data_IF_622670837425
#
_entry.id   IF_622670837425
#
_cell.length_a   1.000
_cell.length_b   1.000
_cell.length_c   1.000
_cell.angle_alpha   90.00
_cell.angle_beta   90.00
_cell.angle_gamma   90.00
#
_symmetry.space_group_name_H-M   'P 1'
#
loop_
_entity.id
_entity.type
_entity.pdbx_description
1 polymer ?
#
# COMPACT_ATOMS: atom_id res chain seq x y z
N UNK A 1 19.44 12.94 36.50
CA UNK A 1 17.96 13.53 36.92
C UNK A 1 17.99 15.08 35.82
N UNK A 2 16.62 14.56 35.38
CA UNK A 2 16.47 16.10 34.04
C UNK A 2 15.76 15.97 32.79
N UNK A 3 14.82 15.14 32.48
CA UNK A 3 13.91 15.07 31.42
C UNK A 3 12.62 14.45 31.74
N UNK A 4 11.91 15.05 31.92
CA UNK A 4 10.33 15.26 31.55
C UNK A 4 9.53 15.83 30.69
N UNK A 5 8.78 15.53 30.05
CA UNK A 5 7.17 16.34 29.54
C UNK A 5 7.57 16.77 28.22
N UNK A 6 7.63 16.20 26.82
CA UNK A 6 6.67 16.95 25.58
C UNK A 6 6.39 16.06 24.50
N UNK A 7 5.19 15.28 25.03
CA UNK A 7 4.87 14.43 23.76
C UNK A 7 3.11 14.05 23.86
N UNK A 8 2.44 15.36 23.98
CA UNK A 8 0.92 15.21 23.87
C UNK A 8 0.22 16.29 23.43
N UNK A 9 0.57 16.95 22.47
CA UNK A 9 -0.10 18.10 21.74
C UNK A 9 -0.38 18.20 20.18
N UNK A 10 0.50 17.16 19.71
CA UNK A 10 0.55 17.03 18.20
C UNK A 10 -0.17 16.23 17.63
N UNK A 11 -1.09 15.66 17.89
CA UNK A 11 -1.87 14.16 17.87
C UNK A 11 -3.35 15.14 17.15
N UNK A 12 -3.48 16.59 18.26
CA UNK A 12 -5.12 16.79 18.35
C UNK A 12 -5.11 17.74 17.06
N UNK A 13 -3.68 18.75 16.58
CA UNK A 13 -3.55 19.40 15.58
C UNK A 13 -3.28 18.80 14.02
N UNK A 14 -3.17 17.50 14.12
CA UNK A 14 -3.09 16.79 12.84
C UNK A 14 -4.66 16.32 12.52
N UNK A 15 -5.09 15.62 13.68
CA UNK A 15 -6.62 15.42 13.43
C UNK A 15 -7.93 16.61 12.97
N UNK A 16 -7.56 17.63 13.54
CA UNK A 16 -8.28 19.39 13.07
C UNK A 16 -7.82 19.47 11.80
N UNK A 17 -6.78 19.61 11.22
CA UNK A 17 -6.48 19.67 9.98
C UNK A 17 -6.58 19.05 8.97
N UNK A 18 -6.91 17.74 8.93
CA UNK A 18 -7.20 16.33 8.37
C UNK A 18 -8.94 16.85 8.02
N UNK A 19 -9.42 17.18 9.11
CA UNK A 19 -10.86 17.25 8.96
C UNK A 19 -11.34 18.85 8.39
N UNK A 20 -10.96 19.61 8.28
CA UNK A 20 -11.17 20.84 7.55
C UNK A 20 -10.45 20.72 5.95
N UNK A 21 -9.81 20.12 6.10
CA UNK A 21 -9.31 20.00 4.32
C UNK A 21 -10.16 19.04 3.48
N UNK A 22 -10.75 17.97 4.39
CA UNK A 22 -11.68 17.18 3.46
C UNK A 22 -13.14 17.66 3.56
N UNK A 23 -13.45 18.55 4.24
CA UNK A 23 -15.10 19.27 4.45
C UNK A 23 -15.02 20.40 3.73
N UNK A 24 -13.61 21.08 3.05
CA UNK A 24 -14.02 22.26 2.27
C UNK A 24 -14.68 22.25 0.82
N UNK A 25 -14.17 21.02 0.04
CA UNK A 25 -15.00 20.96 -1.54
C UNK A 25 -16.71 20.55 -1.26
N UNK A 26 -17.35 20.97 -0.23
CA UNK A 26 -19.04 20.48 -0.77
C UNK A 26 -19.32 21.46 -0.60
N UNK A 27 -19.37 23.09 -1.04
CA UNK A 27 -20.36 24.04 -1.52
C UNK A 27 -20.50 24.30 -2.89
N UNK A 28 -21.65 24.63 -3.17
CA UNK A 28 -22.35 25.41 -4.55
C UNK A 28 -21.79 25.39 -5.99
N UNK A 29 -22.46 25.00 -7.15
CA UNK A 29 -23.73 24.66 -7.41
C UNK A 29 -24.00 24.03 -8.72
N UNK A 30 -25.14 24.29 -8.94
CA UNK A 30 -25.77 23.11 -9.78
C UNK A 30 -26.31 23.92 -10.64
N UNK A 31 -26.58 23.92 -12.48
CA UNK A 31 -27.58 23.91 -13.39
C UNK A 31 -26.78 23.50 -14.89
N UNK A 32 -27.80 22.61 -15.80
CA UNK A 32 -28.20 22.96 -16.84
C UNK A 32 -26.88 22.88 -18.20
N UNK A 33 -27.01 22.44 -19.40
CA UNK A 33 -28.11 21.33 -20.11
C UNK A 33 -27.00 20.48 -21.40
N UNK A 34 -27.98 19.59 -21.78
CA UNK A 34 -27.33 19.01 -23.25
C UNK A 34 -26.77 19.47 -24.60
N UNK A 35 -25.90 19.21 -24.38
CA UNK A 35 -25.96 18.36 -26.00
C UNK A 35 -24.73 17.81 -26.70
N UNK A 36 -24.34 16.39 -27.40
CA UNK A 36 -23.88 16.42 -28.52
C UNK A 36 -22.75 15.52 -28.53
N UNK A 37 -22.76 14.07 -28.65
CA UNK A 37 -22.49 13.55 -29.88
C UNK A 37 -20.82 12.97 -29.78
N UNK A 38 -20.26 11.94 -30.10
CA UNK A 38 -19.41 11.42 -30.16
C UNK A 38 -18.53 10.78 -29.46
N UNK A 39 -18.63 9.35 -29.21
CA UNK A 39 -17.52 8.49 -28.63
C UNK A 39 -16.71 7.96 -29.47
N UNK A 40 -15.46 8.75 -30.00
CA UNK A 40 -14.40 7.97 -30.19
C UNK A 40 -13.25 7.55 -29.14
N UNK A 41 -13.12 6.42 -29.22
CA UNK A 41 -11.74 5.62 -28.57
C UNK A 41 -10.83 6.75 -27.64
N UNK A 42 -10.91 6.92 -27.16
CA UNK A 42 -9.29 7.08 -26.44
C UNK A 42 -8.86 6.28 -25.58
N UNK A 43 -7.29 5.38 -26.24
CA UNK A 43 -6.85 5.38 -25.34
C UNK A 43 -5.85 6.07 -24.12
N UNK A 44 -7.02 6.04 -23.27
CA UNK A 44 -6.02 6.33 -21.90
C UNK A 44 -4.72 5.80 -21.80
N UNK A 45 -3.83 6.88 -22.11
CA UNK A 45 -2.80 7.14 -21.57
C UNK A 45 -2.67 7.40 -20.14
N UNK A 46 -2.27 6.62 -19.47
CA UNK A 46 -1.88 6.91 -17.94
C UNK A 46 -1.08 8.10 -17.74
N UNK A 47 -1.25 9.11 -17.30
CA UNK A 47 -0.64 10.29 -16.96
C UNK A 47 0.20 9.93 -16.02
N UNK A 48 1.54 10.03 -16.13
CA UNK A 48 2.77 9.81 -15.73
C UNK A 48 3.38 10.88 -14.58
N UNK A 49 2.59 10.61 -13.12
CA UNK A 49 3.26 11.44 -11.87
C UNK A 49 4.66 11.29 -11.68
N UNK A 50 5.39 12.75 -12.12
CA UNK A 50 6.92 13.02 -12.03
C UNK A 50 6.92 12.88 -10.69
N UNK A 51 7.30 12.10 -10.07
CA UNK A 51 7.58 11.55 -8.37
C UNK A 51 9.13 11.38 -9.05
N UNK A 52 9.78 12.29 -7.62
CA UNK A 52 11.71 12.52 -7.62
C UNK A 52 11.97 10.51 -7.43
N UNK A 53 12.64 10.45 -8.63
CA UNK A 53 12.72 9.24 -8.49
C UNK A 53 14.62 8.99 -7.49
N UNK A 54 14.13 8.68 -6.87
CA UNK A 54 15.84 8.30 -5.65
C UNK A 54 16.02 7.31 -6.90
N UNK A 55 17.51 7.75 -7.01
CA UNK A 55 18.80 6.81 -7.78
C UNK A 55 19.25 6.19 -6.80
N UNK A 56 19.19 4.83 -6.97
CA UNK A 56 19.54 3.76 -6.03
C UNK A 56 21.20 3.17 -6.51
N UNK A 57 22.17 3.09 -5.99
CA UNK A 57 23.73 2.54 -6.37
C UNK A 57 23.44 1.34 -6.47
N UNK A 58 24.24 1.13 -7.32
CA UNK A 58 24.63 -0.68 -7.43
C UNK A 58 25.31 -1.31 -6.31
N UNK A 59 24.66 -2.51 -6.08
CA UNK A 59 24.84 -3.33 -4.69
C UNK A 59 24.00 -3.91 -4.10
N UNK A 60 24.35 -4.52 -3.03
CA UNK A 60 23.23 -5.64 -2.48
C UNK A 60 23.10 -4.82 -0.96
N UNK A 61 21.62 -4.98 -1.34
CA UNK A 61 20.43 -4.31 -0.16
C UNK A 61 19.84 -5.75 0.60
N UNK A 62 20.01 -5.20 2.11
CA UNK A 62 19.15 -6.08 3.42
C UNK A 62 18.39 -5.79 3.61
N UNK A 63 16.52 -6.15 4.06
CA UNK A 63 15.98 -5.31 4.51
C UNK A 63 16.04 -4.91 5.99
N UNK A 64 16.05 -3.88 6.40
CA UNK A 64 15.54 -3.80 7.70
C UNK A 64 13.94 -4.65 8.36
N UNK A 65 14.23 -5.16 9.04
CA UNK A 65 12.80 -6.05 9.32
C UNK A 65 11.94 -5.33 10.41
N UNK A 66 12.82 -4.53 10.82
CA UNK A 66 11.63 -3.46 11.70
C UNK A 66 11.44 -2.55 11.43
N UNK A 67 11.75 -1.66 10.23
CA UNK A 67 11.54 -0.61 9.50
C UNK A 67 10.60 -1.42 8.11
N UNK A 68 10.36 -2.11 7.94
CA UNK A 68 9.18 -2.83 6.77
C UNK A 68 8.44 -4.08 7.13
N UNK A 69 7.42 -3.57 5.91
CA UNK A 69 6.28 -4.37 6.24
C UNK A 69 5.42 -5.08 5.14
N UNK A 70 5.24 -5.80 4.86
CA UNK A 70 4.42 -6.21 3.37
C UNK A 70 2.95 -5.50 3.70
N UNK A 71 2.86 -5.02 2.80
CA UNK A 71 1.08 -3.97 2.82
C UNK A 71 0.34 -4.79 1.75
N UNK A 72 -0.86 -5.25 2.24
CA UNK A 72 -2.18 -5.88 1.29
C UNK A 72 -3.66 -5.05 1.51
N UNK A 73 -4.28 -5.32 0.00
CA UNK A 73 -5.71 -5.13 0.18
C UNK A 73 -6.39 -5.77 -0.83
N UNK A 74 -7.05 -6.38 -0.11
CA UNK A 74 -8.57 -6.91 -0.86
C UNK A 74 -10.19 -6.56 -1.08
N UNK A 75 -10.30 -6.44 -2.54
CA UNK A 75 -11.55 -5.69 -2.88
C UNK A 75 -12.79 -6.92 -2.66
N UNK A 76 -14.05 -6.06 -2.58
CA UNK A 76 -15.45 -7.28 -3.20
C UNK A 76 -15.61 -6.30 -4.23
N UNK A 77 -15.58 -6.71 -5.63
CA UNK A 77 -15.94 -5.68 -6.79
C UNK A 77 -17.16 -5.68 -7.04
N UNK A 78 -18.43 -6.22 -6.51
CA UNK A 78 -19.69 -6.26 -6.23
C UNK A 78 -20.42 -5.30 -5.22
N UNK A 79 -19.45 -4.83 -4.45
CA UNK A 79 -19.94 -3.86 -3.13
C UNK A 79 -19.06 -2.28 -2.87
N UNK A 80 -19.67 -1.64 -3.55
CA UNK A 80 -19.38 -0.50 -3.53
C UNK A 80 -18.12 -0.03 -2.12
N UNK A 81 -16.77 0.98 -2.21
CA UNK A 81 -15.90 0.85 -1.49
C UNK A 81 -15.68 0.01 -0.44
N UNK A 82 -16.26 -1.59 -0.75
CA UNK A 82 -15.47 -2.46 0.38
C UNK A 82 -14.23 -2.49 0.09
N UNK A 83 -13.18 -2.39 0.75
CA UNK A 83 -11.90 -2.87 0.26
C UNK A 83 -11.20 -3.43 2.07
N UNK A 84 -10.76 -4.33 2.61
CA UNK A 84 -10.18 -4.74 3.43
C UNK A 84 -8.33 -4.64 3.51
N UNK A 85 -7.82 -3.93 4.06
CA UNK A 85 -6.47 -3.97 3.89
C UNK A 85 -5.72 -4.61 5.40
N UNK A 86 -4.41 -4.72 5.26
CA UNK A 86 -3.52 -4.89 6.47
C UNK A 86 -2.24 -5.52 6.26
N UNK A 87 -1.30 -5.86 6.88
CA UNK A 87 0.10 -6.12 6.74
C UNK A 87 0.57 -7.36 7.47
N UNK A 88 1.39 -7.75 6.72
CA UNK A 88 2.91 -8.87 7.13
C UNK A 88 3.82 -7.79 7.17
N UNK A 89 4.30 -9.05 8.63
CA UNK A 89 5.71 -8.71 8.63
C UNK A 89 6.82 -9.43 8.10
N UNK A 90 7.93 -8.69 7.85
CA UNK A 90 8.93 -9.07 6.59
C UNK A 90 9.97 -9.72 8.00
N UNK A 91 10.75 -11.16 7.82
CA UNK A 91 11.62 -11.48 8.40
C UNK A 91 12.91 -11.53 8.33
N UNK A 92 13.21 -11.64 6.55
CA UNK A 92 14.45 -10.92 6.64
C UNK A 92 14.13 -11.03 4.90
N UNK A 93 15.23 -10.12 4.30
CA UNK A 93 15.28 -10.27 2.47
C UNK A 93 16.72 -9.44 2.13
N UNK A 94 16.65 -9.43 0.87
CA UNK A 94 17.98 -9.14 -0.25
C UNK A 94 17.93 -8.64 -1.37
N UNK A 95 18.19 -7.83 -1.11
CA UNK A 95 17.84 -7.28 -3.23
C UNK A 95 19.36 -6.70 -3.37
N UNK A 96 19.58 -7.17 -4.83
CA UNK A 96 21.06 -7.10 -5.59
C UNK A 96 20.34 -6.00 -6.66
N UNK A 97 21.06 -4.76 -6.92
CA UNK A 97 20.78 -3.82 -8.18
C UNK A 97 21.92 -3.64 -9.00
N UNK A 98 21.83 -3.80 -10.16
CA UNK A 98 22.56 -3.75 -10.90
C UNK A 98 22.45 -2.70 -12.31
N UNK A 99 23.18 -2.23 -13.03
CA UNK A 99 22.67 -1.07 -14.00
C UNK A 99 21.29 -1.43 -14.60
N UNK A 100 21.22 -2.83 -15.19
CA UNK A 100 19.80 -2.46 -15.50
C UNK A 100 19.10 -4.34 -15.22
N UNK A 101 19.91 -5.06 -13.86
CA UNK A 101 19.32 -6.25 -13.52
C UNK A 101 18.91 -5.94 -11.89
N UNK A 102 18.18 -6.39 -11.62
CA UNK A 102 17.40 -6.59 -10.08
C UNK A 102 17.30 -8.07 -9.41
N UNK A 103 17.58 -8.54 -8.78
CA UNK A 103 17.22 -9.90 -8.19
C UNK A 103 17.32 -9.70 -6.68
N UNK A 104 16.49 -10.45 -6.22
CA UNK A 104 16.11 -10.77 -4.51
C UNK A 104 15.02 -11.56 -3.81
N UNK A 105 15.38 -11.81 -2.77
CA UNK A 105 14.48 -12.73 -1.83
C UNK A 105 13.86 -12.30 -0.51
N UNK A 106 12.64 -12.21 -0.64
CA UNK A 106 12.41 -12.31 0.64
C UNK A 106 11.38 -12.85 1.53
N UNK A 107 11.59 -13.14 2.57
CA UNK A 107 10.73 -14.20 3.07
C UNK A 107 9.52 -13.46 4.45
N UNK A 108 8.37 -13.75 4.62
CA UNK A 108 7.32 -13.12 5.65
C UNK A 108 7.01 -13.84 6.74
N UNK A 109 7.02 -13.54 7.72
CA UNK A 109 6.09 -14.24 8.98
C UNK A 109 4.77 -13.90 8.51
N UNK A 110 3.67 -14.90 8.19
CA UNK A 110 2.95 -15.29 8.15
C UNK A 110 2.06 -15.31 9.37
N UNK A 111 2.57 -15.84 10.52
CA UNK A 111 2.17 -15.55 11.89
C UNK A 111 1.48 -14.21 12.12
N UNK A 112 2.42 -13.11 11.73
CA UNK A 112 2.22 -11.52 11.81
C UNK A 112 1.37 -11.23 11.38
N UNK A 113 0.09 -11.87 10.13
CA UNK A 113 -0.59 -11.41 8.88
C UNK A 113 -2.23 -10.64 10.28
N UNK A 114 -1.75 -9.51 10.11
CA UNK A 114 -2.40 -8.79 10.18
C UNK A 114 -4.11 -8.12 9.44
N UNK A 115 -5.21 -8.03 9.91
CA UNK A 115 -6.17 -7.38 8.74
C UNK A 115 -6.23 -5.81 9.70
N UNK A 116 -6.14 -4.93 9.21
CA UNK A 116 -6.56 -3.55 9.33
C UNK A 116 -8.23 -2.87 9.19
N UNK A 117 -8.64 -1.87 9.88
CA UNK A 117 -9.55 -1.22 9.79
C UNK A 117 -10.32 -1.36 8.08
N UNK A 118 -11.56 -1.85 8.48
CA UNK A 118 -12.47 -1.81 7.31
C UNK A 118 -13.79 -0.49 7.61
N UNK A 119 -13.81 0.29 6.54
CA UNK A 119 -14.57 1.47 6.33
C UNK A 119 -16.18 1.02 6.31
N UNK A 120 -16.23 -0.23 5.81
CA UNK A 120 -17.31 -0.93 5.42
C UNK A 120 -18.13 -2.06 6.44
N UNK A 121 -17.27 -2.83 7.33
CA UNK A 121 -17.97 -3.30 7.74
C UNK A 121 -17.06 -3.85 9.31
N UNK A 122 -16.62 -2.44 10.20
CA UNK A 122 -15.67 -2.50 11.65
C UNK A 122 -16.20 -3.18 12.33
N UNK A 123 -15.35 -4.06 13.11
CA UNK A 123 -15.54 -4.95 14.12
C UNK A 123 -15.77 -6.34 13.61
N UNK A 124 -15.43 -7.08 12.29
CA UNK A 124 -14.97 -8.01 11.57
C UNK A 124 -13.67 -8.74 11.25
N UNK A 125 -12.68 -7.44 11.52
CA UNK A 125 -11.40 -7.55 11.13
C UNK A 125 -10.63 -9.33 12.00
N UNK A 126 -10.56 -9.16 13.50
CA UNK A 126 -10.60 -10.45 13.95
C UNK A 126 -10.99 -11.92 13.42
N UNK A 127 -12.15 -11.67 12.70
CA UNK A 127 -13.17 -12.92 12.01
C UNK A 127 -12.33 -13.45 10.46
N UNK A 128 -12.07 -12.18 10.09
CA UNK A 128 -11.19 -12.03 8.79
C UNK A 128 -9.95 -12.53 8.97
N UNK A 129 -9.58 -12.18 9.74
CA UNK A 129 -7.59 -12.71 10.15
C UNK A 129 -7.79 -14.17 10.46
N UNK A 130 -8.61 -14.79 11.17
CA UNK A 130 -8.87 -15.73 11.34
C UNK A 130 -9.47 -16.79 10.63
N UNK A 131 -10.01 -16.38 9.46
CA UNK A 131 -10.11 -16.77 8.37
C UNK A 131 -8.94 -16.81 7.56
N UNK A 132 -7.99 -15.95 7.41
CA UNK A 132 -7.41 -15.91 6.33
C UNK A 132 -6.10 -17.15 6.76
N UNK A 133 -5.87 -17.32 7.91
CA UNK A 133 -4.92 -17.93 9.02
C UNK A 133 -5.10 -19.47 8.99
N UNK A 134 -6.91 -19.64 8.39
CA UNK A 134 -6.81 -20.91 9.05
C UNK A 134 -6.81 -21.91 7.76
N UNK A 135 -6.61 -23.63 8.16
CA UNK A 135 -6.12 -24.14 7.28
C UNK A 135 -6.88 -24.32 5.41
N UNK A 136 -7.74 -23.71 5.65
CA UNK A 136 -8.62 -23.82 4.22
C UNK A 136 -7.90 -22.28 3.21
N UNK A 137 -7.11 -21.68 3.84
CA UNK A 137 -6.62 -20.43 3.23
C UNK A 137 -5.16 -20.68 3.31
N UNK A 138 -4.53 -19.47 4.31
CA UNK A 138 -3.06 -19.82 4.01
C UNK A 138 -2.84 -20.92 4.99
N UNK A 139 -3.37 -21.77 6.25
CA UNK A 139 -2.75 -22.44 6.69
C UNK A 139 -1.91 -22.33 7.87
N UNK A 140 -1.61 -20.93 7.94
CA UNK A 140 -0.50 -20.87 9.15
C UNK A 140 0.02 -21.81 9.89
N UNK A 141 -0.57 -21.82 10.17
CA UNK A 141 -0.02 -23.54 11.05
C UNK A 141 1.04 -24.59 11.06
N UNK A 142 0.93 -24.71 9.52
CA UNK A 142 1.29 -25.65 8.34
C UNK A 142 2.23 -24.82 7.80
N UNK A 143 1.79 -23.83 7.27
CA UNK A 143 2.79 -22.76 6.62
C UNK A 143 3.16 -21.16 7.02
N UNK A 144 4.23 -21.85 7.99
CA UNK A 144 3.96 -20.03 8.67
C UNK A 144 4.64 -19.14 8.09
N UNK A 145 5.59 -19.46 7.30
CA UNK A 145 6.44 -18.63 5.97
C UNK A 145 5.69 -18.20 4.77
N UNK A 146 5.83 -17.11 4.41
CA UNK A 146 5.80 -17.05 2.89
C UNK A 146 7.09 -16.25 1.83
N UNK A 147 7.54 -17.24 0.88
CA UNK A 147 8.76 -16.46 0.23
C UNK A 147 8.04 -15.37 -1.21
N UNK A 148 9.03 -14.28 -0.99
CA UNK A 148 8.46 -13.71 -2.88
C UNK A 148 9.99 -13.77 -3.45
N UNK A 149 10.78 -14.37 -4.59
CA UNK A 149 11.40 -14.38 -4.93
C UNK A 149 10.93 -13.16 -6.68
N UNK A 150 12.22 -12.77 -6.84
CA UNK A 150 12.14 -11.51 -7.78
C UNK A 150 13.07 -13.06 -9.22
N UNK A 151 12.16 -13.06 -9.78
CA UNK A 151 12.90 -13.75 -11.42
C UNK A 151 12.71 -13.26 -12.70
N UNK A 152 12.47 -12.13 -12.64
CA UNK A 152 12.93 -11.07 -13.80
C UNK A 152 12.12 -9.74 -13.49
N UNK A 153 12.63 -8.56 -14.02
CA UNK A 153 13.27 -7.37 -14.09
C UNK A 153 12.85 -6.63 -15.54
N UNK A 154 11.84 -5.96 -15.77
CA UNK A 154 11.51 -5.01 -17.34
C UNK A 154 11.90 -3.75 -16.60
N UNK A 155 13.07 -3.18 -17.51
CA UNK A 155 13.35 -1.35 -17.25
C UNK A 155 11.80 -0.32 -18.27
N UNK A 156 11.21 -0.15 -16.75
CA UNK A 156 10.70 0.61 -17.78
C UNK A 156 11.03 2.14 -18.36
N UNK A 157 11.02 2.48 -19.42
CA UNK A 157 11.04 3.45 -19.92
C UNK A 157 11.80 4.49 -19.14
N UNK A 158 12.78 5.42 -19.61
CA UNK A 158 13.71 6.48 -19.22
C UNK A 158 12.57 7.45 -19.61
N UNK A 159 11.47 8.25 -19.63
CA UNK A 159 11.40 9.30 -19.89
C UNK A 159 12.26 10.17 -19.78
N UNK A 160 13.64 10.94 -20.13
CA UNK A 160 14.61 11.70 -19.95
C UNK A 160 14.11 12.63 -20.97
N UNK A 161 13.70 13.74 -20.31
CA UNK A 161 13.44 15.22 -20.37
C UNK A 161 14.42 15.88 -20.45
N UNK A 162 14.73 16.19 -22.29
CA UNK A 162 16.29 17.09 -22.45
C UNK A 162 16.00 18.05 -21.58
#
# INVERSE_FOLDING_TARGET
MKNILLLLVLVGAIGALYVVINNRDKGEEMSEHMDDTVVEKSDGAMAEEEGNRMVVDSGTYTVNAEQSEFTWAGKKPLIDGYINSGTIAMSEGTITVGESEASGNFVLDMNTLNVGLTAKKPGQEGTLEGHLKGERWFDVATYPTATFVITDVSPTAQTESE
#
